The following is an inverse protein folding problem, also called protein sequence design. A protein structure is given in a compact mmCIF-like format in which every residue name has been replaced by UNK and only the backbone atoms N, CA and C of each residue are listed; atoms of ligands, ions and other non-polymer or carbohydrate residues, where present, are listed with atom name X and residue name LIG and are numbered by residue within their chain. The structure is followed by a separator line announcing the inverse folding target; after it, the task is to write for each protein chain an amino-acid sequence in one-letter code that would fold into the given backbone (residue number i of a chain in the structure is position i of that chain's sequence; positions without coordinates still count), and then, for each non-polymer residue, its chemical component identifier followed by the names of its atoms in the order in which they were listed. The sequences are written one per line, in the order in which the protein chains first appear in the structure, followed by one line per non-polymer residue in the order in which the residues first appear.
data_IF_176582162381
#
_entry.id   IF_176582162381
#
_cell.length_a   1.000
_cell.length_b   1.000
_cell.length_c   1.000
_cell.angle_alpha   90.00
_cell.angle_beta   90.00
_cell.angle_gamma   90.00
#
_symmetry.space_group_name_H-M   'P 1'
#
loop_
_entity.id
_entity.type
_entity.pdbx_description
1 polymer ?
#
# COMPACT_ATOMS: atom_id res chain seq x y z
N UNK A 1 -8.56 -10.75 8.13
CA UNK A 1 -7.68 -12.16 7.53
C UNK A 1 -8.12 -12.53 6.63
N UNK A 2 -9.27 -13.54 6.73
CA UNK A 2 -9.89 -14.33 5.67
C UNK A 2 -10.05 -13.67 3.71
N UNK A 3 -10.62 -12.94 4.02
CA UNK A 3 -11.14 -11.93 2.70
C UNK A 3 -9.87 -11.22 1.71
N UNK A 4 -8.68 -11.33 2.52
CA UNK A 4 -7.28 -11.54 1.93
C UNK A 4 -6.61 -12.63 1.60
N UNK A 5 -6.50 -13.97 2.25
CA UNK A 5 -6.53 -14.65 1.44
C UNK A 5 -7.20 -15.02 0.42
N UNK A 6 -8.55 -14.85 0.34
CA UNK A 6 -9.17 -15.18 -0.75
C UNK A 6 -9.04 -14.53 -2.21
N UNK A 7 -8.92 -12.93 -1.82
CA UNK A 7 -8.47 -12.23 -2.69
C UNK A 7 -7.03 -13.00 -3.83
N UNK A 8 -5.87 -13.00 -2.69
CA UNK A 8 -4.75 -14.13 -3.06
C UNK A 8 -5.04 -14.91 -3.97
N UNK A 9 -6.27 -15.79 -3.24
CA UNK A 9 -5.86 -17.15 -4.35
C UNK A 9 -7.00 -17.24 -5.61
N UNK A 10 -8.16 -15.73 -5.60
CA UNK A 10 -8.57 -15.76 -7.16
C UNK A 10 -7.27 -15.03 -7.35
N UNK A 11 -6.80 -13.88 -7.57
CA UNK A 11 -5.62 -13.62 -8.10
C UNK A 11 -4.85 -14.69 -8.62
N UNK A 12 -4.41 -15.65 -7.82
CA UNK A 12 -3.67 -17.20 -8.44
C UNK A 12 -4.57 -18.05 -9.27
N UNK A 13 -5.43 -18.13 -9.21
CA UNK A 13 -6.33 -18.71 -9.97
C UNK A 13 -6.87 -18.31 -11.30
N UNK A 14 -6.64 -16.83 -11.19
CA UNK A 14 -7.10 -16.66 -12.43
C UNK A 14 -6.02 -16.33 -13.69
N UNK A 15 -4.96 -16.31 -12.92
CA UNK A 15 -3.32 -16.17 -14.17
C UNK A 15 -3.16 -17.88 -14.98
N UNK A 16 -4.01 -18.39 -14.76
CA UNK A 16 -3.93 -19.70 -15.35
C UNK A 16 -5.37 -20.08 -16.07
N UNK A 17 -6.24 -19.23 -16.15
CA UNK A 17 -8.25 -19.90 -16.30
C UNK A 17 -7.77 -19.12 -17.99
N UNK A 18 -8.65 -19.58 -18.95
CA UNK A 18 -9.03 -19.58 -20.33
C UNK A 18 -9.71 -18.19 -20.33
N UNK A 19 -9.58 -17.51 -21.29
CA UNK A 19 -10.34 -15.64 -21.56
C UNK A 19 -12.07 -15.84 -21.14
N UNK A 20 -12.59 -16.52 -21.42
CA UNK A 20 -14.19 -16.70 -20.97
C UNK A 20 -14.42 -16.99 -19.51
N UNK A 21 -13.72 -17.77 -18.92
CA UNK A 21 -13.65 -17.83 -17.63
C UNK A 21 -12.92 -16.58 -16.59
N UNK A 22 -12.03 -16.00 -16.82
CA UNK A 22 -11.65 -14.95 -16.70
C UNK A 22 -12.04 -13.89 -16.34
N UNK A 23 -13.40 -13.76 -17.18
CA UNK A 23 -14.14 -12.23 -17.46
C UNK A 23 -15.07 -12.54 -16.25
N UNK A 24 -15.84 -13.53 -15.38
CA UNK A 24 -16.38 -14.08 -14.46
C UNK A 24 -16.02 -14.26 -13.04
N UNK A 25 -14.02 -14.84 -13.48
CA UNK A 25 -13.66 -14.50 -12.03
C UNK A 25 -13.32 -13.16 -12.14
N UNK A 26 -13.05 -12.28 -12.75
CA UNK A 26 -13.04 -10.56 -12.61
C UNK A 26 -14.19 -10.15 -12.19
N UNK A 27 -15.27 -10.10 -12.71
CA UNK A 27 -16.50 -9.39 -12.14
C UNK A 27 -16.41 -10.14 -10.26
N UNK A 28 -16.16 -11.48 -9.84
CA UNK A 28 -16.06 -11.69 -8.47
C UNK A 28 -15.00 -11.00 -7.84
N UNK A 29 -13.68 -10.66 -8.51
CA UNK A 29 -12.81 -9.88 -7.64
C UNK A 29 -13.01 -8.60 -7.45
N UNK A 30 -13.71 -8.22 -8.49
CA UNK A 30 -14.04 -6.82 -8.07
C UNK A 30 -15.22 -6.45 -7.00
N UNK A 31 -15.95 -7.35 -6.86
CA UNK A 31 -17.05 -7.49 -6.17
C UNK A 31 -16.45 -7.27 -4.75
N UNK A 32 -15.62 -8.48 -4.23
CA UNK A 32 -15.15 -8.75 -3.14
C UNK A 32 -13.84 -7.73 -2.70
N UNK A 33 -13.01 -7.04 -4.22
CA UNK A 33 -12.35 -6.06 -3.82
C UNK A 33 -13.19 -4.76 -3.09
N UNK A 34 -14.30 -4.42 -3.67
CA UNK A 34 -15.31 -3.41 -3.02
C UNK A 34 -16.20 -3.82 -2.04
N UNK A 35 -16.45 -4.80 -1.97
CA UNK A 35 -17.00 -5.10 -0.04
C UNK A 35 -15.59 -4.91 0.59
N UNK A 36 -14.47 -5.33 0.67
CA UNK A 36 -13.30 -5.10 1.29
C UNK A 36 -12.81 -3.83 1.77
N UNK A 37 -12.86 -3.04 0.67
CA UNK A 37 -12.55 -1.17 0.53
C UNK A 37 -13.39 -0.60 1.63
N UNK A 38 -15.10 -1.33 1.41
CA UNK A 38 -15.97 -0.90 2.57
C UNK A 38 -15.70 -1.19 3.96
N UNK A 39 -15.22 -2.54 4.38
CA UNK A 39 -15.34 -3.20 5.27
C UNK A 39 -14.10 -2.21 5.88
N UNK A 40 -12.87 -2.03 5.53
CA UNK A 40 -11.82 -0.89 5.79
C UNK A 40 -11.82 0.02 6.20
N UNK A 41 -13.15 1.09 5.43
CA UNK A 41 -13.26 2.36 5.69
C UNK A 41 -14.12 2.43 6.97
N UNK A 42 -14.79 1.25 7.83
CA UNK A 42 -15.68 0.97 8.51
C UNK A 42 -14.70 0.50 9.79
N UNK A 43 -13.55 -0.21 9.36
CA UNK A 43 -13.11 -0.57 10.68
C UNK A 43 -11.81 0.10 10.57
N UNK A 44 -11.54 1.27 9.81
CA UNK A 44 -10.72 2.57 10.19
C UNK A 44 -11.21 3.84 10.66
N UNK A 45 -12.45 3.88 10.30
CA UNK A 45 -13.33 4.97 10.94
C UNK A 45 -13.55 4.52 12.61
N UNK A 46 -13.55 3.30 13.06
CA UNK A 46 -14.05 2.50 14.28
C UNK A 46 -12.11 3.07 15.15
N UNK A 47 -11.32 2.54 13.96
CA UNK A 47 -10.04 2.55 14.63
C UNK A 47 -9.78 4.19 15.21
N UNK A 48 -9.93 5.10 14.29
CA UNK A 48 -9.71 6.50 14.39
C UNK A 48 -10.54 7.23 15.75
N UNK A 49 -11.52 6.70 15.88
CA UNK A 49 -12.39 6.84 17.27
C UNK A 49 -11.44 6.83 18.54
N UNK A 50 -11.09 4.79 18.49
CA UNK A 50 -10.56 4.67 19.64
C UNK A 50 -9.04 4.54 19.97
N UNK A 51 -8.79 4.28 18.81
CA UNK A 51 -7.29 4.26 19.35
C UNK A 51 -6.26 5.95 19.66
N UNK A 52 -6.49 6.69 19.36
CA UNK A 52 -6.04 8.09 19.78
C UNK A 52 -6.41 8.66 20.96
N UNK A 53 -7.81 7.85 21.75
CA UNK A 53 -7.93 7.87 22.74
C UNK A 53 -6.69 7.19 23.71
N UNK A 54 -7.24 6.14 23.07
CA UNK A 54 -6.28 4.75 24.20
C UNK A 54 -4.75 5.18 24.01
N UNK A 55 -4.58 5.95 23.41
CA UNK A 55 -2.87 6.62 23.47
C UNK A 55 -2.55 7.83 24.10
N UNK A 56 -3.64 8.81 23.96
CA UNK A 56 -3.88 9.95 24.70
C UNK A 56 -3.53 9.30 26.62
N UNK A 57 -5.08 8.43 26.84
CA UNK A 57 -5.20 7.79 28.21
C UNK A 57 -3.85 6.84 29.08
N UNK A 58 -3.19 6.36 28.06
CA UNK A 58 -2.04 5.68 27.73
C UNK A 58 -0.68 6.60 28.08
N UNK A 59 -0.81 7.28 28.26
CA UNK A 59 0.17 8.41 28.07
C UNK A 59 1.88 8.23 27.15
N UNK A 60 1.13 7.92 25.96
CA UNK A 60 1.92 8.17 24.96
C UNK A 60 2.10 9.01 24.24
N UNK A 61 3.55 9.21 24.47
CA UNK A 61 4.06 10.85 23.81
C UNK A 61 4.60 10.87 22.19
N UNK A 62 4.81 11.81 21.82
CA UNK A 62 5.14 12.03 20.28
C UNK A 62 6.32 11.66 19.94
N UNK A 63 7.73 11.55 21.62
CA UNK A 63 8.22 10.83 21.50
C UNK A 63 8.57 8.79 21.29
N UNK A 64 7.69 8.76 21.83
CA UNK A 64 7.10 7.03 22.30
C UNK A 64 6.74 6.41 20.74
N UNK A 65 5.43 7.36 19.63
CA UNK A 65 5.36 7.42 18.93
C UNK A 65 6.47 7.68 17.76
N UNK A 66 7.61 8.48 17.81
CA UNK A 66 8.50 8.09 16.94
C UNK A 66 9.47 7.11 17.02
N UNK A 67 9.53 6.23 18.19
CA UNK A 67 10.22 5.40 19.03
C UNK A 67 9.14 4.53 18.17
N UNK A 68 8.48 3.91 17.72
CA UNK A 68 7.66 2.96 17.53
C UNK A 68 7.50 3.05 16.35
N UNK A 69 7.51 4.43 15.65
CA UNK A 69 7.48 4.00 14.12
C UNK A 69 8.89 3.69 13.34
N UNK A 70 10.40 4.02 14.07
CA UNK A 70 11.44 3.71 13.82
C UNK A 70 11.32 1.91 13.93
N UNK A 71 10.78 1.28 15.04
CA UNK A 71 11.09 -0.17 15.25
C UNK A 71 9.97 -0.72 14.14
N UNK A 72 9.21 0.40 13.47
CA UNK A 72 8.22 -0.22 12.19
C UNK A 72 8.88 -0.76 11.06
N UNK A 73 9.55 0.83 10.70
CA UNK A 73 10.48 0.88 9.66
C UNK A 73 11.47 -0.16 9.70
N UNK A 74 12.11 -0.77 10.78
CA UNK A 74 13.27 -1.19 11.07
C UNK A 74 12.91 -2.99 10.65
N UNK A 75 11.63 -2.82 11.55
CA UNK A 75 11.41 -4.71 11.16
C UNK A 75 10.67 -4.97 9.90
N UNK A 76 10.46 -3.72 9.17
CA UNK A 76 10.35 -3.89 7.28
C UNK A 76 11.09 -4.46 6.89
N UNK A 77 12.52 -3.87 7.13
CA UNK A 77 13.84 -4.25 6.77
C UNK A 77 13.48 -3.13 4.94
N UNK A 78 14.64 -3.66 4.21
CA UNK A 78 14.48 -2.84 2.98
C UNK A 78 13.40 -3.15 1.97
N UNK A 79 13.37 -4.33 1.69
CA UNK A 79 11.83 -5.05 0.93
C UNK A 79 10.75 -4.68 1.21
N UNK A 80 10.25 -4.78 2.57
CA UNK A 80 9.18 -4.24 3.14
C UNK A 80 8.74 -2.82 3.18
N UNK A 81 10.26 -2.14 3.35
CA UNK A 81 9.74 -0.57 3.38
C UNK A 81 9.42 -0.16 1.51
N UNK A 82 10.46 -0.50 0.99
CA UNK A 82 10.26 -0.74 -0.60
C UNK A 82 8.63 -0.38 -0.92
N UNK A 83 7.88 -1.53 -0.65
CA UNK A 83 6.77 -2.03 -1.10
C UNK A 83 5.67 -1.02 -0.38
N UNK A 84 5.50 -0.95 1.08
CA UNK A 84 4.80 -0.16 1.72
C UNK A 84 5.04 0.85 2.20
N UNK A 85 5.76 1.78 2.08
CA UNK A 85 6.20 2.97 2.31
C UNK A 85 6.07 3.51 1.62
N UNK A 86 5.63 3.79 -0.01
CA UNK A 86 5.29 4.36 -0.92
C UNK A 86 3.90 4.90 -1.07
N UNK A 87 2.91 3.73 -0.96
CA UNK A 87 1.96 3.26 -0.96
C UNK A 87 1.33 4.28 0.54
N UNK A 88 1.38 4.11 1.66
CA UNK A 88 1.85 4.69 2.98
C UNK A 88 1.50 6.40 2.28
N UNK A 89 2.91 6.60 2.41
CA UNK A 89 2.90 8.05 1.90
C UNK A 89 1.81 8.60 1.03
N UNK A 90 1.58 7.69 -0.16
CA UNK A 90 0.22 8.24 -1.06
C UNK A 90 -0.65 8.75 -0.13
N UNK A 91 -1.01 7.72 0.30
CA UNK A 91 -2.28 7.67 1.20
C UNK A 91 -2.63 9.15 2.12
N UNK A 92 -1.30 9.14 3.00
CA UNK A 92 -1.05 10.05 4.16
C UNK A 92 -1.00 11.56 2.87
N UNK A 93 -0.38 11.64 1.67
CA UNK A 93 -0.88 12.73 1.12
C UNK A 93 -2.45 13.22 0.86
N UNK A 94 -3.22 12.01 -0.06
CA UNK A 94 -4.33 12.00 -0.22
C UNK A 94 -5.01 12.75 0.99
N UNK A 95 -4.84 12.68 2.22
CA UNK A 95 -5.62 12.77 3.73
C UNK A 95 -4.99 13.48 4.03
N UNK A 96 -4.00 14.17 4.52
CA UNK A 96 -3.43 15.26 5.36
C UNK A 96 -2.81 16.03 4.42
N UNK A 97 -2.59 16.18 3.16
CA UNK A 97 -1.68 16.86 2.33
C UNK A 97 -0.24 16.28 2.24
N UNK A 98 0.40 17.58 1.08
CA UNK A 98 1.54 16.81 0.56
C UNK A 98 2.54 17.30 1.59
N UNK A 99 2.49 18.50 2.25
CA UNK A 99 3.29 18.96 3.57
C UNK A 99 3.13 18.24 4.35
N UNK A 100 2.56 17.90 4.98
CA UNK A 100 2.38 16.95 6.14
C UNK A 100 3.24 15.58 6.08
N UNK A 101 3.00 14.61 4.82
CA UNK A 101 3.67 13.58 4.14
C UNK A 101 4.71 13.82 3.96
N UNK A 102 5.56 14.74 3.93
CA UNK A 102 7.21 15.21 3.68
C UNK A 102 7.67 15.61 5.01
N UNK A 103 6.86 15.89 6.12
CA UNK A 103 7.17 16.32 7.34
C UNK A 103 7.74 14.94 7.44
N UNK A 104 6.48 13.96 7.73
CA UNK A 104 6.98 12.88 8.21
C UNK A 104 8.10 11.59 7.57
N UNK A 105 8.18 12.04 6.03
CA UNK A 105 9.30 11.44 5.38
C UNK A 105 10.75 12.73 6.61
N UNK A 106 10.76 13.35 5.98
CA UNK A 106 11.75 14.26 7.25
C UNK A 106 12.12 13.99 8.68
N UNK A 107 11.37 13.92 9.53
CA UNK A 107 11.05 13.65 10.71
C UNK A 107 11.37 12.52 11.20
N UNK A 108 10.81 11.05 10.96
CA UNK A 108 10.35 9.63 10.81
C UNK A 108 11.11 9.40 10.30
N UNK A 109 11.26 9.12 8.62
CA UNK A 109 12.29 8.47 8.65
C UNK A 109 13.48 8.23 8.92
N UNK A 110 14.41 7.03 8.55
CA UNK A 110 16.26 7.21 9.07
C UNK A 110 16.51 7.59 7.82
N UNK A 111 17.76 7.88 7.66
CA UNK A 111 18.42 8.55 6.22
C UNK A 111 18.49 7.69 4.82
N UNK A 112 19.09 6.17 5.36
CA UNK A 112 19.27 5.36 4.10
C UNK A 112 17.24 5.45 3.70
N UNK A 113 16.94 5.44 4.49
CA UNK A 113 15.50 4.41 3.95
C UNK A 113 14.89 5.84 3.16
N UNK A 114 14.98 7.19 3.82
CA UNK A 114 14.71 8.25 3.62
C UNK A 114 15.70 8.90 1.18
N UNK A 115 16.74 8.37 1.72
CA UNK A 115 17.45 8.93 0.28
C UNK A 115 16.46 7.61 -0.76
N UNK A 116 16.78 6.29 -0.30
CA UNK A 116 15.75 5.21 -1.36
C UNK A 116 14.86 5.38 -1.71
N UNK A 117 13.41 6.28 -0.84
CA UNK A 117 12.78 6.46 -1.18
C UNK A 117 12.41 7.70 -1.80
N UNK A 118 13.12 8.86 -1.52
CA UNK A 118 13.06 10.05 -2.77
C UNK A 118 14.03 9.74 -4.38
N UNK A 119 14.89 8.99 -4.00
CA UNK A 119 15.63 8.68 -5.51
C UNK A 119 15.14 7.67 -5.67
N UNK A 120 14.48 6.70 -5.51
CA UNK A 120 13.98 5.44 -6.63
C UNK A 120 12.61 5.29 -5.93
N UNK A 121 12.05 4.67 -4.95
CA UNK A 121 10.63 4.25 -4.36
C UNK A 121 9.81 4.99 -4.91
N UNK A 122 9.73 6.43 -4.48
CA UNK A 122 8.75 7.54 -5.31
C UNK A 122 8.36 7.79 -6.38
N UNK A 123 9.35 7.36 -7.83
CA UNK A 123 9.38 7.22 -8.87
C UNK A 123 8.70 6.37 -9.51
N UNK A 124 9.50 5.06 -8.54
CA UNK A 124 8.74 3.64 -9.02
C UNK A 124 7.45 3.63 -8.89
N UNK A 125 7.22 3.78 -7.45
CA UNK A 125 6.17 3.96 -7.39
C UNK A 125 4.57 4.25 -8.14
N UNK A 126 4.96 5.94 -8.73
CA UNK A 126 4.34 6.71 -9.45
C UNK A 126 4.33 6.11 -10.64
N UNK A 127 5.37 5.67 -11.14
CA UNK A 127 5.33 4.94 -12.86
C UNK A 127 4.77 4.09 -13.21
N UNK A 128 5.28 2.70 -12.10
CA UNK A 128 4.64 1.52 -12.10
C UNK A 128 3.26 1.02 -11.28
N UNK A 129 3.03 1.88 -10.02
CA UNK A 129 1.10 0.82 -9.94
C UNK A 129 0.48 2.01 -10.13
N UNK A 130 0.49 3.52 -9.77
CA UNK A 130 -0.05 4.75 -10.14
C UNK A 130 -0.56 4.16 -11.47
N UNK A 131 1.21 4.39 -12.08
CA UNK A 131 0.81 3.82 -14.04
C UNK A 131 -0.45 2.46 -13.99
N UNK A 132 -0.28 2.06 -13.96
CA UNK A 132 -0.62 0.27 -13.88
C UNK A 132 -2.57 0.45 -13.57
N UNK A 133 -2.61 1.45 -12.57
CA UNK A 133 -3.94 1.70 -12.15
C UNK A 133 -4.74 2.37 -13.10
N UNK A 134 -4.00 3.56 -13.44
CA UNK A 134 -4.17 4.65 -14.34
C UNK A 134 -4.55 3.75 -15.97
N UNK A 135 -4.03 2.77 -16.09
CA UNK A 135 -3.95 2.07 -17.38
C UNK A 135 -4.62 0.72 -17.27
N UNK A 136 -5.66 0.91 -16.21
CA UNK A 136 -7.03 0.02 -16.22
C UNK A 136 -8.01 0.57 -16.69
N UNK A 137 -8.58 0.82 -18.01
CA UNK A 137 -9.55 1.13 -18.71
C UNK A 137 -10.28 -0.21 -18.86
N UNK A 138 -11.50 -0.63 -19.10
CA UNK A 138 -12.24 -2.02 -19.09
C UNK A 138 -11.75 -2.96 -19.74
N UNK A 139 -10.34 -2.34 -20.81
CA UNK A 139 -9.86 -3.33 -21.93
C UNK A 139 -8.27 -3.82 -22.04
N UNK A 140 -8.16 -3.24 -20.97
CA UNK A 140 -6.02 -3.65 -20.76
C UNK A 140 -6.08 -4.69 -20.45
N UNK A 141 -6.00 -6.26 -20.72
CA UNK A 141 -5.70 -7.44 -20.49
C UNK A 141 -3.85 -7.52 -20.34
N UNK A 142 -3.30 -6.97 -20.27
CA UNK A 142 -1.76 -7.00 -20.19
C UNK A 142 -1.01 -5.75 -19.64
N UNK A 143 -0.42 -5.98 -18.50
CA UNK A 143 0.48 -4.90 -17.54
C UNK A 143 1.48 -4.54 -18.56
N UNK A 144 1.27 -3.02 -19.00
CA UNK A 144 2.16 -2.51 -20.25
C UNK A 144 3.76 -2.17 -19.22
N UNK A 145 3.52 -2.23 -17.17
CA UNK A 145 4.57 -2.01 -16.60
C UNK A 145 5.51 -2.94 -16.25
N UNK A 146 5.39 -4.12 -16.85
CA UNK A 146 5.93 -5.16 -16.43
C UNK A 146 7.44 -4.91 -17.11
N UNK A 147 8.39 -5.51 -15.68
CA UNK A 147 10.18 -4.76 -16.27
C UNK A 147 10.84 -5.59 -16.74
N UNK A 148 11.42 -4.86 -18.10
CA UNK A 148 12.25 -5.43 -19.01
C UNK A 148 13.73 -5.26 -18.58
N UNK A 149 14.15 -5.37 -17.28
CA UNK A 149 14.90 -5.43 -16.47
C UNK A 149 15.17 -5.70 -14.96
N UNK A 150 15.46 -7.17 -15.17
CA UNK A 150 16.73 -6.98 -14.27
C UNK A 150 16.76 -9.05 -14.58
N UNK A 151 17.16 -10.07 -15.42
CA UNK A 151 17.39 -11.12 -15.39
C UNK A 151 18.93 -10.95 -13.83
N UNK A 152 18.35 -11.52 -12.87
CA UNK A 152 19.46 -11.94 -11.85
C UNK A 152 18.71 -13.08 -12.10
N UNK A 153 19.39 -14.10 -13.24
CA UNK A 153 19.39 -15.58 -13.07
C UNK A 153 20.97 -15.60 -11.97
#
# INVERSE_FOLDING_TARGET
MRTMDELRDMLASGSFKPAGERAELLAKLRERVAAFVEDMHQHLAEEEEVIPKLLGEGGFTQEKEGAAVGQIIESLGLDGNKKSLPVMLHGLKLWAGEERAEAFVAEHLPLPIRLLYRTFWSADFQHRHLGLVASLPEEVDVNPFVSQGLLCQ
#
